data_IF_106026890912
#
_entry.id   IF_106026890912
#
_cell.length_a   1.000
_cell.length_b   1.000
_cell.length_c   1.000
_cell.angle_alpha   90.00
_cell.angle_beta   90.00
_cell.angle_gamma   90.00
#
_symmetry.space_group_name_H-M   'P 1'
#
loop_
_entity.id
_entity.type
_entity.pdbx_description
1 polymer ?
#
# COMPACT_ATOMS: atom_id res chain seq x y z
N UNK A 1 10.72 -17.03 -15.69
CA UNK A 1 9.46 -16.61 -15.62
C UNK A 1 8.05 -17.04 -15.85
N UNK A 2 7.28 -16.55 -15.08
CA UNK A 2 5.66 -17.35 -15.41
C UNK A 2 4.88 -16.19 -15.77
N UNK A 3 4.99 -15.82 -17.38
CA UNK A 3 4.40 -14.40 -17.32
C UNK A 3 2.89 -14.42 -17.54
N UNK A 4 1.93 -15.54 -17.22
CA UNK A 4 0.61 -15.78 -16.84
C UNK A 4 0.43 -14.82 -15.43
N UNK A 5 1.30 -15.07 -14.67
CA UNK A 5 1.20 -14.05 -13.42
C UNK A 5 0.83 -13.30 -13.48
N UNK A 6 1.29 -12.26 -14.30
CA UNK A 6 0.71 -10.85 -15.08
C UNK A 6 -1.01 -10.57 -14.52
N UNK A 7 -1.53 -11.44 -15.37
CA UNK A 7 -2.94 -11.11 -15.48
C UNK A 7 -3.79 -12.22 -14.34
N UNK A 8 -3.06 -12.86 -13.42
CA UNK A 8 -3.51 -13.36 -11.88
C UNK A 8 -3.97 -12.63 -10.85
N UNK A 9 -4.46 -12.90 -10.49
CA UNK A 9 -5.63 -12.28 -9.04
C UNK A 9 -4.74 -12.68 -8.07
N UNK A 10 -3.62 -12.02 -7.08
CA UNK A 10 -3.91 -12.44 -5.58
C UNK A 10 -3.97 -11.12 -4.51
N UNK A 11 -4.06 -11.66 -3.28
CA UNK A 11 -4.68 -11.00 -1.90
C UNK A 11 -2.72 -9.57 -2.55
N UNK A 12 -3.22 -8.10 -2.40
CA UNK A 12 -2.16 -7.00 -2.68
C UNK A 12 -1.07 -7.53 -1.60
N UNK A 13 -1.76 -7.75 -0.33
CA UNK A 13 -1.06 -7.98 1.12
C UNK A 13 -0.67 -6.41 1.57
N UNK A 14 0.70 -6.27 1.61
CA UNK A 14 1.47 -4.60 2.43
C UNK A 14 1.02 -4.02 0.92
N UNK A 15 1.45 -4.11 0.01
CA UNK A 15 0.95 -2.95 -1.36
C UNK A 15 -0.04 -2.19 -0.74
N UNK A 16 -1.08 -2.62 -0.61
CA UNK A 16 -2.69 -2.13 -0.03
C UNK A 16 -2.34 -0.88 0.61
N UNK A 17 -1.22 -1.28 1.81
CA UNK A 17 -1.13 0.21 2.80
C UNK A 17 -0.61 1.31 1.63
N UNK A 18 -0.30 1.59 0.62
CA UNK A 18 -0.58 2.58 -0.42
C UNK A 18 -2.01 3.69 -0.70
N UNK A 19 -2.96 2.76 -0.76
CA UNK A 19 -4.22 2.71 -0.68
C UNK A 19 -4.37 3.39 0.52
N UNK A 20 -4.93 2.69 1.54
CA UNK A 20 -4.88 2.85 2.84
C UNK A 20 -4.57 4.23 3.02
N UNK A 21 -3.42 4.70 3.21
CA UNK A 21 -2.89 5.77 3.64
C UNK A 21 -3.64 7.12 2.89
N UNK A 22 -3.82 6.85 1.11
CA UNK A 22 -4.19 7.88 0.45
C UNK A 22 -5.73 8.52 0.95
N UNK A 23 -6.23 7.08 0.95
CA UNK A 23 -7.86 7.38 1.51
C UNK A 23 -7.74 7.68 3.28
N UNK A 24 -6.68 7.21 4.42
CA UNK A 24 -6.81 7.77 5.34
C UNK A 24 -6.79 9.45 5.55
N UNK A 25 -5.61 9.73 4.54
CA UNK A 25 -5.30 10.95 4.26
C UNK A 25 -6.31 12.32 3.48
N UNK A 26 -6.67 11.84 2.70
CA UNK A 26 -8.22 12.47 2.33
C UNK A 26 -9.22 12.74 2.86
N UNK A 27 -9.61 11.65 3.62
CA UNK A 27 -10.79 12.01 4.67
C UNK A 27 -10.52 12.29 5.90
N UNK A 28 -9.10 12.83 6.42
CA UNK A 28 -8.67 13.35 7.44
C UNK A 28 -8.83 12.35 8.84
N UNK A 29 -8.71 11.44 8.65
CA UNK A 29 -8.81 10.03 9.37
C UNK A 29 -7.33 9.95 10.08
N UNK A 30 -6.11 10.48 9.54
CA UNK A 30 -4.93 10.89 10.49
C UNK A 30 -4.02 11.87 9.55
N UNK A 31 -3.17 12.35 10.11
CA UNK A 31 -2.21 13.06 9.24
C UNK A 31 -0.92 12.52 9.09
N UNK A 32 0.42 12.93 8.25
CA UNK A 32 1.72 12.34 8.13
C UNK A 32 2.30 12.84 9.45
N UNK A 33 1.87 13.53 10.25
CA UNK A 33 2.58 14.04 11.59
C UNK A 33 1.92 13.24 12.94
N UNK A 34 0.49 12.19 12.39
CA UNK A 34 0.30 12.01 13.17
C UNK A 34 1.20 10.42 14.32
N UNK A 35 1.39 10.59 15.24
CA UNK A 35 1.95 9.51 16.40
C UNK A 35 0.74 8.09 16.27
N UNK A 36 0.91 7.22 15.82
CA UNK A 36 0.11 6.40 16.26
C UNK A 36 0.97 5.16 17.35
N UNK A 37 0.26 5.20 18.60
CA UNK A 37 1.06 5.18 19.82
C UNK A 37 0.62 3.12 20.11
N UNK A 38 2.10 3.02 20.08
CA UNK A 38 2.11 1.19 20.27
C UNK A 38 1.45 0.96 21.85
N UNK A 39 0.53 -0.03 21.54
CA UNK A 39 -0.54 -0.35 23.11
C UNK A 39 0.63 -1.54 24.38
N UNK A 40 1.71 -1.69 24.33
CA UNK A 40 2.26 -1.91 25.23
C UNK A 40 2.32 -3.79 24.64
N UNK A 41 1.63 -4.32 23.75
CA UNK A 41 1.17 -5.78 23.32
C UNK A 41 2.33 -6.16 22.58
N UNK A 42 3.02 -7.14 22.87
CA UNK A 42 3.78 -8.13 22.06
C UNK A 42 2.99 -8.01 20.84
N UNK A 43 4.22 -7.65 19.20
CA UNK A 43 3.71 -8.06 18.24
C UNK A 43 4.60 -9.24 17.33
N UNK A 44 4.05 -9.39 16.54
CA UNK A 44 4.91 -10.05 15.39
C UNK A 44 6.39 -10.13 14.96
N UNK A 45 6.74 -8.41 15.25
CA UNK A 45 8.29 -8.22 14.83
C UNK A 45 8.35 -7.12 15.84
N UNK A 46 9.79 -7.22 16.83
CA UNK A 46 9.88 -6.29 17.43
C UNK A 46 10.13 -5.06 17.35
N UNK A 47 10.52 -4.79 15.91
CA UNK A 47 10.94 -3.50 15.24
C UNK A 47 9.34 -2.55 14.89
N UNK A 48 7.70 -3.35 15.27
CA UNK A 48 6.68 -2.57 15.47
C UNK A 48 6.32 -2.29 16.96
N UNK A 49 6.91 -2.68 17.54
CA UNK A 49 6.73 -2.18 19.12
C UNK A 49 7.13 -0.90 19.49
N UNK A 50 6.67 -0.05 18.78
CA UNK A 50 7.15 1.85 19.19
C UNK A 50 6.50 2.25 18.44
N UNK A 51 6.35 3.17 19.32
CA UNK A 51 5.42 4.79 18.47
C UNK A 51 5.52 5.14 16.92
N UNK A 52 4.42 5.23 16.06
CA UNK A 52 5.24 5.38 14.80
C UNK A 52 4.28 6.03 14.07
N UNK A 53 5.20 6.77 12.83
CA UNK A 53 3.87 8.03 11.89
C UNK A 53 3.77 7.22 11.05
N UNK A 54 2.53 7.54 10.12
CA UNK A 54 2.44 6.78 8.57
C UNK A 54 3.41 6.33 8.11
N UNK A 55 4.07 7.19 7.61
CA UNK A 55 5.08 6.88 7.06
C UNK A 55 6.25 6.02 7.39
N UNK A 56 6.64 6.00 8.96
CA UNK A 56 7.75 5.13 9.55
C UNK A 56 6.75 3.86 9.52
N UNK A 57 5.57 3.51 9.52
CA UNK A 57 4.72 2.60 9.57
C UNK A 57 4.85 1.88 8.08
N UNK A 58 4.73 2.76 7.08
CA UNK A 58 4.96 1.85 5.78
C UNK A 58 6.52 1.24 5.35
N UNK A 59 7.14 2.26 5.86
CA UNK A 59 8.66 1.63 5.49
C UNK A 59 8.95 0.38 6.50
N UNK A 60 8.56 0.19 7.31
CA UNK A 60 7.99 -0.83 8.93
C UNK A 60 7.34 -1.93 8.54
N UNK A 61 7.10 -1.80 7.43
CA UNK A 61 5.21 -2.36 6.75
C UNK A 61 4.90 -3.03 7.87
N UNK A 62 4.48 -1.99 9.43
CA UNK A 62 3.32 -2.28 10.50
C UNK A 62 2.36 -2.43 10.12
N UNK A 63 1.89 -3.97 10.04
CA UNK A 63 0.34 -3.76 9.97
C UNK A 63 -0.52 -3.55 11.27
N UNK A 64 -0.36 -3.24 12.33
CA UNK A 64 -1.10 -2.98 13.22
C UNK A 64 -1.38 -1.56 13.27
N UNK A 65 -0.63 -0.53 13.00
CA UNK A 65 -1.35 1.08 12.44
C UNK A 65 -1.77 1.04 10.80
N UNK A 66 -1.96 0.45 10.13
CA UNK A 66 -2.17 0.37 8.62
C UNK A 66 -3.97 -0.56 9.57
N UNK A 67 -3.73 -0.99 10.22
CA UNK A 67 -5.34 -2.25 10.91
C UNK A 67 -6.02 -0.61 11.87
N UNK A 68 -5.27 0.10 12.32
CA UNK A 68 -5.90 1.10 12.89
C UNK A 68 -6.46 2.07 11.91
N UNK A 69 -5.49 2.64 11.15
CA UNK A 69 -6.21 3.46 9.90
C UNK A 69 -7.51 2.78 9.20
N UNK A 70 -7.53 1.82 8.94
CA UNK A 70 -8.63 1.14 8.47
C UNK A 70 -9.60 1.34 9.24
N UNK A 71 -9.90 1.05 10.10
CA UNK A 71 -10.59 0.60 11.37
C UNK A 71 -11.02 2.53 11.49
N UNK A 72 -10.17 3.62 11.46
CA UNK A 72 -11.04 4.50 11.67
C UNK A 72 -11.67 5.17 10.17
N UNK A 73 -11.33 4.45 9.31
CA UNK A 73 -11.77 5.09 7.82
C UNK A 73 -13.00 4.04 7.49
N UNK A 74 -13.37 3.15 8.55
CA UNK A 74 -14.49 2.56 8.52
C UNK A 74 -15.13 1.55 6.88
N UNK A 75 -15.95 0.79 7.18
CA UNK A 75 -15.96 -0.19 6.38
C UNK A 75 -16.89 0.33 5.49
N UNK A 76 -17.47 1.28 5.26
CA UNK A 76 -18.20 1.64 4.50
C UNK A 76 -17.73 2.59 3.41
N UNK A 77 -17.03 3.53 4.25
CA UNK A 77 -15.96 4.61 3.33
C UNK A 77 -15.02 3.61 2.69
N UNK A 78 -14.25 2.84 3.07
CA UNK A 78 -13.65 2.22 2.50
C UNK A 78 -14.24 1.42 1.21
N UNK A 79 -15.08 0.93 1.48
CA UNK A 79 -15.79 0.27 0.39
C UNK A 79 -15.86 1.29 -0.80
N UNK A 80 -16.17 1.78 -0.54
CA UNK A 80 -16.88 3.06 -1.72
C UNK A 80 -15.29 3.83 -1.90
N UNK A 81 -14.17 4.03 -1.57
CA UNK A 81 -13.02 4.57 -2.09
C UNK A 81 -12.46 3.59 -2.75
N UNK A 82 -12.25 2.11 -2.38
CA UNK A 82 -11.86 0.76 -3.03
C UNK A 82 -12.91 0.93 -4.48
N UNK A 83 -13.88 1.00 -4.69
CA UNK A 83 -14.75 0.99 -6.06
C UNK A 83 -14.55 2.52 -6.30
N UNK A 84 -14.41 3.42 -6.45
CA UNK A 84 -14.49 4.83 -6.78
C UNK A 84 -12.73 4.89 -7.52
N UNK A 85 -12.05 4.47 -6.89
CA UNK A 85 -10.45 4.21 -7.96
C UNK A 85 -10.13 2.73 -8.32
N UNK A 86 -11.57 1.88 -8.55
CA UNK A 86 -11.40 0.61 -9.39
C UNK A 86 -10.42 -0.29 -8.68
N UNK A 87 -9.76 -0.34 -7.47
CA UNK A 87 -9.13 -0.69 -7.30
C UNK A 87 -8.97 -2.71 -7.04
N UNK A 88 -8.19 -3.07 -7.50
CA UNK A 88 -8.15 -4.80 -8.14
C UNK A 88 -9.55 -5.02 -8.17
N UNK A 89 -9.82 -6.32 -7.75
CA UNK A 89 -11.42 -6.63 -8.06
C UNK A 89 -12.61 -6.09 -6.78
N UNK A 90 -12.16 -4.62 -6.62
CA UNK A 90 -12.83 -4.20 -5.54
C UNK A 90 -13.87 -4.40 -4.31
N UNK A 91 -13.34 -5.54 -3.87
CA UNK A 91 -14.32 -6.44 -2.69
C UNK A 91 -13.23 -6.28 -1.27
N UNK A 92 -13.64 -5.49 -0.47
CA UNK A 92 -13.38 -5.82 1.04
C UNK A 92 -13.74 -6.99 1.81
N UNK A 93 -15.30 -7.03 1.35
CA UNK A 93 -15.93 -8.27 2.37
C UNK A 93 -16.48 -7.10 3.51
N UNK A 94 -16.53 -8.30 4.77
CA UNK A 94 -17.31 -7.44 6.12
C UNK A 94 -16.05 -6.91 7.20
N UNK A 95 -14.56 -7.57 7.18
CA UNK A 95 -13.40 -7.56 8.16
C UNK A 95 -12.75 -6.42 7.47
N UNK A 96 -12.83 -5.18 8.13
CA UNK A 96 -12.09 -3.92 7.27
C UNK A 96 -10.55 -3.98 7.82
N UNK A 97 -10.05 -4.85 8.89
CA UNK A 97 -8.85 -4.70 9.25
C UNK A 97 -7.83 -5.51 8.28
N UNK A 98 -8.76 -6.43 7.93
CA UNK A 98 -8.01 -7.58 6.92
C UNK A 98 -8.17 -8.38 5.82
N UNK A 99 -8.86 -7.58 4.94
CA UNK A 99 -9.51 -8.03 3.91
C UNK A 99 -8.46 -7.91 2.55
N UNK A 100 -7.36 -6.94 2.70
CA UNK A 100 -5.88 -7.19 1.94
C UNK A 100 -5.08 -8.33 2.39
N UNK A 101 -4.78 -8.89 3.85
CA UNK A 101 -4.33 -10.17 4.24
C UNK A 101 -4.27 -11.25 4.00
N UNK A 102 -5.82 -11.43 3.66
CA UNK A 102 -6.67 -12.78 3.57
C UNK A 102 -7.75 -12.76 2.07
N UNK A 103 -8.12 -11.66 1.78
CA UNK A 103 -8.77 -11.62 0.45
C UNK A 103 -10.62 -11.05 1.35
N UNK A 104 -11.67 -10.78 0.79
CA UNK A 104 -11.23 -11.43 -0.73
C UNK A 104 -10.78 -10.45 -1.54
N UNK A 105 -10.18 -9.01 -1.11
CA UNK A 105 -9.28 -7.98 -2.06
C UNK A 105 -8.44 -8.62 -2.93
N UNK A 106 -8.77 -8.54 -4.21
CA UNK A 106 -7.62 -9.59 -4.95
C UNK A 106 -6.89 -8.12 -6.20
N UNK A 107 -6.14 -8.15 -6.68
CA UNK A 107 -5.23 -7.25 -8.02
C UNK A 107 -4.71 -8.28 -8.73
N UNK A 108 -3.92 -7.52 -9.67
CA UNK A 108 -3.56 -8.30 -10.78
C UNK A 108 -2.14 -7.42 -10.83
N UNK A 109 -0.83 -8.30 -11.09
CA UNK A 109 0.56 -7.03 -10.71
C UNK A 109 0.33 -5.96 -12.18
N UNK A 110 -0.39 -6.32 -13.27
CA UNK A 110 -0.61 -5.21 -14.12
C UNK A 110 -1.51 -3.92 -13.55
N UNK A 111 -2.71 -4.55 -12.78
CA UNK A 111 -3.30 -3.19 -11.94
C UNK A 111 -2.27 -2.77 -10.91
N UNK A 112 -1.54 -3.51 -10.59
CA UNK A 112 -0.47 -3.00 -9.70
C UNK A 112 0.38 -1.86 -10.18
N UNK A 113 1.10 -2.17 -11.15
CA UNK A 113 1.72 -1.55 -12.09
C UNK A 113 1.11 -0.19 -12.92
N UNK A 114 -0.48 0.26 -12.75
CA UNK A 114 -0.84 1.05 -13.20
C UNK A 114 -1.28 1.50 -12.51
N UNK A 115 -1.65 1.20 -11.44
CA UNK A 115 -1.89 2.03 -9.62
C UNK A 115 -1.43 2.72 -9.48
N UNK A 116 0.79 2.17 -9.16
CA UNK A 116 1.77 2.84 -9.25
C UNK A 116 2.09 3.95 -9.84
N UNK A 117 1.95 3.72 -11.38
CA UNK A 117 2.39 4.51 -12.37
C UNK A 117 1.33 5.79 -12.34
N UNK A 118 -0.11 5.72 -12.25
CA UNK A 118 -0.87 6.91 -12.12
C UNK A 118 -0.54 7.56 -10.45
N UNK A 119 -0.20 6.81 -9.24
CA UNK A 119 0.11 7.84 -8.07
C UNK A 119 1.75 8.62 -8.59
N UNK A 120 2.73 7.85 -9.29
CA UNK A 120 3.91 8.17 -9.60
C UNK A 120 4.03 10.27 -10.13
N UNK A 121 2.50 9.77 -11.02
CA UNK A 121 1.87 11.19 -11.61
C UNK A 121 0.85 11.63 -11.67
N UNK A 122 0.81 11.56 -9.89
CA UNK A 122 -0.20 12.46 -9.43
C UNK A 122 -1.74 12.71 -9.75
N UNK A 123 -1.72 11.57 -10.78
CA UNK A 123 -3.40 11.19 -11.78
C UNK A 123 -4.19 9.98 -11.00
N UNK A 124 -3.85 9.57 -9.65
CA UNK A 124 -5.68 9.14 -8.82
C UNK A 124 -6.02 10.15 -8.57
N UNK A 125 -7.68 10.09 -8.40
CA UNK A 125 -8.49 10.32 -7.87
C UNK A 125 -8.67 10.92 -6.56
N UNK A 126 -7.36 11.64 -5.71
CA UNK A 126 -6.81 11.73 -5.05
C UNK A 126 -6.25 13.79 -4.89
N UNK A 127 -6.46 14.43 -3.96
CA UNK A 127 -5.93 15.57 -4.23
C UNK A 127 -4.41 15.34 -3.88
N UNK A 128 -3.86 16.46 -5.33
CA UNK A 128 -2.42 16.23 -5.28
C UNK A 128 -1.81 16.33 -3.96
N UNK A 129 -1.58 17.28 -3.04
CA UNK A 129 -1.01 17.22 -1.97
C UNK A 129 -0.93 15.64 -1.18
N UNK A 130 -2.13 15.11 -0.78
CA UNK A 130 -2.15 14.09 -0.71
C UNK A 130 -1.29 12.63 -1.35
N UNK A 131 -1.24 12.51 -2.45
CA UNK A 131 -0.81 11.75 -3.19
C UNK A 131 0.54 11.76 -3.04
N UNK A 132 1.17 13.63 -3.11
CA UNK A 132 3.16 13.91 -2.53
C UNK A 132 3.07 13.43 -1.30
N UNK A 133 1.71 13.41 -0.10
CA UNK A 133 2.54 12.69 0.81
C UNK A 133 2.78 11.24 0.71
N UNK A 134 1.79 10.30 0.61
CA UNK A 134 2.11 9.48 0.64
C UNK A 134 3.19 8.89 -0.34
N UNK A 135 3.10 9.40 -1.54
CA UNK A 135 4.80 8.91 -2.45
C UNK A 135 5.80 9.34 -1.43
N UNK A 136 5.74 10.49 -0.79
CA UNK A 136 7.04 10.64 0.25
C UNK A 136 7.45 9.63 1.11
N UNK A 137 6.47 8.68 1.49
CA UNK A 137 6.40 7.82 2.36
C UNK A 137 6.94 6.44 1.83
N UNK A 138 6.96 6.38 0.45
CA UNK A 138 7.77 5.17 -0.15
C UNK A 138 9.07 5.19 -0.97
N UNK A 139 9.81 6.45 -0.39
CA UNK A 139 11.11 6.61 -0.71
C UNK A 139 11.76 5.68 0.04
N UNK A 140 12.51 4.64 -0.69
CA UNK A 140 13.37 3.72 -0.27
C UNK A 140 14.35 3.82 -0.75
N UNK A 141 15.12 4.10 -1.65
CA UNK A 141 16.35 4.98 -2.33
C UNK A 141 16.43 6.46 -3.00
N UNK A 142 17.79 7.09 -2.60
CA UNK A 142 17.76 8.11 -3.06
C UNK A 142 19.62 7.57 -3.78
N UNK A 143 19.58 8.41 -5.22
CA UNK A 143 21.32 8.23 -5.59
C UNK A 143 20.88 9.52 -6.22
N UNK A 144 21.93 9.90 -7.09
CA UNK A 144 22.29 10.76 -8.14
C UNK A 144 21.72 11.04 -9.12
N UNK A 145 21.52 9.88 -9.79
CA UNK A 145 20.63 9.29 -10.88
C UNK A 145 19.50 8.73 -10.56
N UNK A 146 19.15 8.28 -9.89
CA UNK A 146 17.47 8.06 -9.74
C UNK A 146 17.31 8.21 -8.21
N UNK A 147 15.82 8.00 -8.25
CA UNK A 147 14.86 8.12 -6.72
C UNK A 147 14.09 6.40 -6.92
N UNK A 148 14.33 5.82 -6.38
CA UNK A 148 13.42 4.49 -5.80
C UNK A 148 11.97 4.59 -4.97
N UNK A 149 11.36 4.55 -5.06
CA UNK A 149 9.91 4.22 -4.53
C UNK A 149 9.31 3.13 -4.88
N UNK A 150 8.92 2.51 -3.78
CA UNK A 150 8.09 1.40 -3.66
C UNK A 150 7.81 0.57 -2.20
N UNK A 151 6.54 -0.18 -2.49
CA UNK A 151 5.94 -0.74 -1.34
C UNK A 151 6.38 -2.31 -1.27
N UNK A 152 7.16 -3.53 -0.71
CA UNK A 152 6.83 -4.96 -0.53
C UNK A 152 5.20 -4.92 0.00
N UNK A 153 5.36 -6.44 -0.32
CA UNK A 153 4.15 -6.84 0.44
C UNK A 153 4.64 -8.23 -0.01
N UNK A 154 3.80 -9.20 1.40
CA UNK A 154 3.78 -10.98 1.27
C UNK A 154 2.97 -11.27 1.98
N UNK A 155 1.97 -12.15 1.81
CA UNK A 155 0.68 -12.23 1.86
C UNK A 155 0.98 -13.78 2.75
N UNK A 156 1.19 -13.64 3.55
CA UNK A 156 1.64 -15.52 4.68
C UNK A 156 0.74 -16.29 5.35
N UNK A 157 -0.70 -15.41 5.10
CA UNK A 157 -1.52 -15.55 5.45
C UNK A 157 -2.59 -16.27 4.21
N UNK A 158 -1.70 -16.74 3.36
CA UNK A 158 -2.66 -17.27 1.91
C UNK A 158 -1.81 -18.36 1.21
N UNK A 159 -2.60 -19.56 0.85
CA UNK A 159 -1.47 -20.69 -0.20
C UNK A 159 -2.07 -20.56 -1.27
N UNK A 160 -1.28 -20.56 -2.04
CA UNK A 160 -0.14 -20.38 -2.21
C UNK A 160 0.53 -19.06 -1.15
N UNK A 161 1.19 -18.64 -0.41
CA UNK A 161 1.82 -17.28 -0.24
C UNK A 161 2.10 -16.82 -1.42
N UNK A 162 2.51 -15.18 -1.25
CA UNK A 162 2.09 -14.18 -2.65
C UNK A 162 3.65 -13.38 -1.85
N UNK A 163 4.29 -12.48 -2.74
CA UNK A 163 5.38 -11.95 -2.46
C UNK A 163 5.45 -10.32 -3.65
N UNK A 164 5.52 -9.53 -3.33
CA UNK A 164 5.43 -8.44 -4.02
C UNK A 164 6.38 -6.94 -3.59
N UNK A 165 6.84 -6.89 -5.01
CA UNK A 165 7.26 -5.33 -4.77
C UNK A 165 6.56 -4.71 -5.76
N UNK A 166 6.22 -3.24 -5.34
CA UNK A 166 5.40 -2.83 -6.27
C UNK A 166 6.13 -0.95 -6.26
N UNK A 167 6.36 -0.30 -6.75
CA UNK A 167 6.96 0.91 -7.13
C UNK A 167 7.38 1.83 -8.58
N UNK A 168 7.73 2.61 -8.59
CA UNK A 168 8.58 3.21 -9.56
C UNK A 168 9.80 3.87 -9.47
N UNK A 169 10.95 4.22 -10.43
CA UNK A 169 11.79 4.83 -10.29
C UNK A 169 11.45 6.16 -10.88
N UNK A 170 12.18 7.34 -10.59
CA UNK A 170 12.40 8.45 -11.05
C UNK A 170 13.37 9.15 -11.21
N UNK A 171 13.95 9.51 -12.38
CA UNK A 171 15.05 9.93 -13.39
C UNK A 171 15.23 11.38 -12.33
N UNK A 172 16.06 12.35 -12.47
CA UNK A 172 16.53 14.11 -11.99
C UNK A 172 15.70 14.79 -13.47
N UNK A 173 15.63 13.95 -14.95
CA UNK A 173 14.86 14.41 -15.78
C UNK A 173 13.27 14.57 -15.76
N UNK A 174 12.98 13.89 -14.81
CA UNK A 174 11.23 13.29 -14.36
C UNK A 174 11.06 12.49 -15.14
N UNK A 175 12.01 11.52 -15.81
CA UNK A 175 11.14 10.22 -16.06
C UNK A 175 10.53 9.43 -15.21
N UNK A 176 9.77 8.58 -15.38
CA UNK A 176 8.79 7.73 -14.71
C UNK A 176 8.75 6.02 -15.00
N UNK A 177 9.58 5.39 -14.70
CA UNK A 177 9.30 4.14 -15.02
C UNK A 177 8.31 3.06 -13.75
N UNK A 178 7.66 2.92 -13.95
CA UNK A 178 6.73 2.21 -12.76
C UNK A 178 6.71 0.61 -13.22
N UNK A 179 6.80 -0.48 -12.09
CA UNK A 179 7.16 -1.47 -11.65
C UNK A 179 6.76 -2.53 -10.66
N UNK A 180 6.33 -3.79 -10.85
CA UNK A 180 5.62 -4.61 -9.83
C UNK A 180 6.29 -5.92 -10.25
N UNK A 181 7.16 -6.25 -9.24
CA UNK A 181 7.50 -7.92 -9.06
C UNK A 181 6.20 -8.26 -8.05
N UNK A 182 6.12 -9.50 -8.67
CA UNK A 182 4.94 -10.46 -8.18
C UNK A 182 5.54 -11.93 -8.37
N UNK A 183 5.59 -12.37 -7.38
CA UNK A 183 6.23 -14.38 -6.84
C UNK A 183 5.96 -15.00 -6.09
N UNK A 184 5.71 -16.11 -6.11
CA UNK A 184 5.10 -17.29 -5.15
C UNK A 184 6.34 -17.40 -4.20
N UNK A 185 6.19 -17.35 -2.76
CA UNK A 185 6.99 -17.38 -2.01
C UNK A 185 7.16 -18.90 -1.08
#
# INVERSE_FOLDING_TARGET
>A
NNLSRAHTEYIPASTFKILNALIGLQHGKATTNEIFKWDGKKRSFAAWEKDMTLGQAMQASAVPVYQELARRIGLELMQQEVQRIRFGNQQIGQHIDNFWLVGPLKITPEQEVEFASALAQEQLAFDPQVQQQVKAMLLLQERQDYRLYAKSGWGMDVEPQVGWLTGWIETPQDEIVAFSLNMQM
#
